data_IF_254639955553
#
_entry.id   IF_254639955553
#
_cell.length_a   1.000
_cell.length_b   1.000
_cell.length_c   1.000
_cell.angle_alpha   90.00
_cell.angle_beta   90.00
_cell.angle_gamma   90.00
#
_symmetry.space_group_name_H-M   'P 1'
#
loop_
_entity.id
_entity.type
_entity.pdbx_description
1 polymer ?
#
# COMPACT_ATOMS: atom_id res chain seq x y z
N UNK A 1 21.43 -2.53 20.25
CA UNK A 1 20.08 -1.67 20.79
C UNK A 1 19.71 -1.64 19.28
N UNK A 2 18.66 -2.06 18.35
CA UNK A 2 18.39 -1.60 17.48
C UNK A 2 18.70 -0.05 17.08
N UNK A 3 18.82 0.50 16.24
CA UNK A 3 18.81 2.19 15.56
C UNK A 3 17.82 2.36 15.28
N UNK A 4 16.20 1.89 15.25
CA UNK A 4 14.99 2.09 14.73
C UNK A 4 14.78 3.00 14.74
N UNK A 5 14.25 3.68 14.21
CA UNK A 5 13.10 5.35 14.40
C UNK A 5 11.88 4.60 15.30
N UNK A 6 11.88 5.49 16.27
CA UNK A 6 10.09 5.58 17.21
C UNK A 6 9.57 5.13 15.92
N UNK A 7 8.29 4.82 16.54
CA UNK A 7 6.98 4.74 15.75
C UNK A 7 6.63 6.31 15.78
N UNK A 8 6.77 7.25 16.89
CA UNK A 8 6.78 8.87 16.66
C UNK A 8 7.10 9.75 15.61
N UNK A 9 8.77 8.87 15.95
CA UNK A 9 9.81 9.92 14.75
C UNK A 9 9.43 9.34 13.55
N UNK A 10 9.18 8.41 13.31
CA UNK A 10 8.72 7.82 12.24
C UNK A 10 7.29 8.24 11.21
N UNK A 11 6.44 8.17 11.84
CA UNK A 11 5.17 9.30 11.63
C UNK A 11 5.71 10.82 11.41
N UNK A 12 6.31 11.04 12.41
CA UNK A 12 6.65 12.51 12.41
C UNK A 12 7.18 12.59 10.99
N UNK A 13 7.93 12.02 10.38
CA UNK A 13 9.02 12.44 9.34
C UNK A 13 8.13 12.07 7.74
N UNK A 14 6.69 10.73 8.33
CA UNK A 14 6.26 10.57 7.33
C UNK A 14 5.40 11.87 7.06
N UNK A 15 4.74 12.74 7.65
CA UNK A 15 4.02 14.00 7.50
C UNK A 15 5.18 14.91 7.30
N UNK A 16 6.23 15.07 7.73
CA UNK A 16 7.01 16.26 7.48
C UNK A 16 6.94 16.23 5.99
N UNK A 17 7.39 15.57 5.27
CA UNK A 17 7.34 15.76 3.51
C UNK A 17 6.35 15.99 3.23
N UNK A 18 5.18 16.48 3.35
CA UNK A 18 3.96 16.77 2.83
C UNK A 18 4.27 18.73 3.15
N UNK A 19 4.93 18.99 3.83
CA UNK A 19 5.42 20.92 3.99
C UNK A 19 6.26 21.04 2.84
N UNK A 20 6.98 20.16 2.42
CA UNK A 20 7.58 20.61 1.06
C UNK A 20 7.02 20.86 -0.10
N UNK A 21 5.61 20.32 -0.09
CA UNK A 21 5.00 20.71 -1.40
C UNK A 21 4.91 21.64 -2.12
N UNK A 22 4.75 22.96 -1.56
CA UNK A 22 4.76 24.38 -1.49
C UNK A 22 5.93 25.49 -1.53
N UNK A 23 7.08 24.58 -0.20
CA UNK A 23 8.08 25.23 -0.14
C UNK A 23 9.15 24.87 -1.15
N UNK A 24 10.13 25.56 -1.30
CA UNK A 24 11.17 26.32 -2.25
C UNK A 24 12.37 25.56 -1.55
N UNK A 25 12.83 25.16 -0.14
CA UNK A 25 13.56 25.10 1.29
C UNK A 25 13.26 23.85 1.92
N UNK A 26 13.91 23.54 2.77
CA UNK A 26 13.76 22.33 4.08
C UNK A 26 13.37 23.38 4.94
N UNK A 27 13.05 24.16 5.48
CA UNK A 27 12.72 24.99 6.82
C UNK A 27 11.27 23.89 7.34
N UNK A 28 10.19 24.44 6.32
CA UNK A 28 8.95 23.85 6.57
C UNK A 28 9.08 22.59 6.99
N UNK A 29 10.09 21.55 6.20
CA UNK A 29 9.94 20.14 6.59
C UNK A 29 10.43 19.92 7.87
N UNK A 30 11.59 20.81 7.85
CA UNK A 30 12.23 20.82 9.19
C UNK A 30 11.49 20.92 10.91
N UNK A 31 10.52 22.44 10.30
CA UNK A 31 10.00 22.62 11.73
C UNK A 31 8.62 21.97 11.91
N UNK A 32 8.68 20.88 10.71
CA UNK A 32 7.15 19.82 10.99
C UNK A 32 8.09 18.69 11.45
N UNK A 33 8.86 18.27 11.87
CA UNK A 33 9.56 17.56 12.28
C UNK A 33 10.64 17.65 13.20
N UNK A 34 10.62 18.56 14.48
CA UNK A 34 11.11 18.54 15.95
C UNK A 34 12.36 17.78 16.29
N UNK A 35 11.21 16.69 16.37
CA UNK A 35 12.09 15.27 16.54
C UNK A 35 12.95 14.50 15.84
N UNK A 36 12.86 14.79 14.87
CA UNK A 36 13.44 14.59 13.78
C UNK A 36 14.86 14.99 13.47
N UNK A 37 14.85 16.59 14.05
CA UNK A 37 15.85 17.15 13.82
C UNK A 37 16.69 17.30 14.49
N UNK A 38 16.29 16.32 15.97
CA UNK A 38 17.39 16.31 16.80
C UNK A 38 18.78 15.35 16.46
N UNK A 39 18.55 14.33 15.46
CA UNK A 39 18.47 13.10 15.26
C UNK A 39 19.31 13.42 13.83
N UNK A 40 18.52 14.32 12.76
CA UNK A 40 19.48 14.13 11.29
C UNK A 40 19.18 15.91 11.03
N UNK A 41 20.32 16.10 10.45
CA UNK A 41 19.91 17.58 9.38
C UNK A 41 19.27 17.72 8.64
N UNK A 42 17.49 18.55 8.95
CA UNK A 42 16.80 18.80 8.08
C UNK A 42 17.71 19.61 7.00
N UNK A 43 17.72 20.88 7.89
CA UNK A 43 18.18 22.31 7.23
C UNK A 43 19.30 22.14 6.15
N UNK A 44 19.91 21.20 6.75
CA UNK A 44 20.77 20.86 5.39
C UNK A 44 20.63 19.50 4.46
N UNK A 45 19.70 19.13 4.57
CA UNK A 45 18.79 18.07 3.79
C UNK A 45 18.94 18.47 2.41
N UNK A 46 18.53 17.43 1.24
CA UNK A 46 18.77 17.50 0.08
C UNK A 46 16.83 17.38 -0.02
N UNK A 47 16.35 18.60 -0.70
CA UNK A 47 15.04 18.10 -0.98
C UNK A 47 15.16 17.84 -2.44
N UNK A 48 13.99 16.62 -2.39
CA UNK A 48 13.86 15.81 -3.65
C UNK A 48 12.76 16.74 -4.77
N UNK A 49 13.05 16.83 -6.07
CA UNK A 49 11.70 16.60 -7.33
C UNK A 49 11.15 16.00 -8.09
N UNK A 50 10.34 15.37 -7.96
CA UNK A 50 10.00 14.52 -8.91
C UNK A 50 8.27 14.39 -9.85
N UNK A 51 8.07 13.41 -10.77
CA UNK A 51 7.22 14.37 -11.02
C UNK A 51 6.24 12.40 -11.15
N UNK A 52 4.70 12.24 -10.95
CA UNK A 52 4.12 10.86 -10.80
C UNK A 52 2.94 10.97 -12.04
N UNK A 53 2.66 9.40 -12.78
CA UNK A 53 1.70 9.60 -13.49
C UNK A 53 3.03 8.69 -14.78
N UNK A 54 2.34 7.74 -15.74
CA UNK A 54 2.69 7.28 -16.56
C UNK A 54 2.79 8.08 -18.51
N UNK A 55 3.61 8.88 -18.43
CA UNK A 55 3.69 9.57 -19.52
C UNK A 55 3.42 11.45 -19.15
N UNK A 56 3.78 11.28 -18.21
CA UNK A 56 3.65 12.82 -17.94
C UNK A 56 4.34 13.95 -18.70
N UNK A 57 3.61 14.87 -19.22
CA UNK A 57 3.93 16.02 -20.63
C UNK A 57 4.66 16.67 -20.02
N UNK A 58 5.97 17.19 -20.54
CA UNK A 58 7.11 18.32 -19.76
C UNK A 58 6.14 18.93 -18.88
N UNK A 59 5.41 19.54 -19.03
CA UNK A 59 4.57 20.57 -18.36
C UNK A 59 3.87 20.25 -16.95
N UNK A 60 4.27 18.62 -16.11
CA UNK A 60 4.21 18.87 -15.43
C UNK A 60 4.92 19.50 -13.75
N UNK A 61 4.38 19.64 -12.89
CA UNK A 61 4.71 20.79 -11.84
C UNK A 61 5.70 19.87 -11.09
N UNK A 62 7.20 20.50 -11.08
CA UNK A 62 8.18 19.70 -10.24
C UNK A 62 7.72 20.15 -8.95
N UNK A 63 6.88 19.68 -8.15
CA UNK A 63 6.82 19.99 -6.68
C UNK A 63 7.75 19.14 -5.49
N UNK A 64 8.21 19.46 -4.26
CA UNK A 64 8.59 18.91 -3.51
C UNK A 64 8.14 17.42 -3.21
N UNK A 65 9.03 16.48 -3.33
CA UNK A 65 8.47 15.04 -3.28
C UNK A 65 8.73 14.27 -2.51
N UNK A 66 9.96 14.76 -1.27
CA UNK A 66 10.49 14.43 -0.32
C UNK A 66 11.88 15.26 -0.05
N UNK A 67 12.75 14.43 0.76
CA UNK A 67 13.68 15.18 1.28
C UNK A 67 14.54 13.67 1.63
N UNK A 68 16.57 14.00 1.63
CA UNK A 68 17.34 13.10 2.25
C UNK A 68 18.27 13.99 3.01
N UNK A 69 18.54 13.41 4.28
CA UNK A 69 18.73 14.27 5.11
C UNK A 69 20.07 13.15 5.90
N UNK A 70 21.08 13.61 6.40
CA UNK A 70 22.26 12.92 7.15
C UNK A 70 21.70 12.61 8.51
N UNK A 71 22.44 11.97 9.12
CA UNK A 71 21.94 11.83 10.70
C UNK A 71 23.50 12.91 11.37
N UNK A 72 23.10 12.89 12.80
CA UNK A 72 23.86 14.17 13.58
C UNK A 72 23.97 12.93 14.82
N UNK A 73 25.14 13.17 15.16
CA UNK A 73 25.69 12.89 16.45
C UNK A 73 25.92 11.27 16.09
N UNK A 74 25.55 10.83 17.18
CA UNK A 74 25.59 9.25 17.56
C UNK A 74 24.91 8.78 16.05
N UNK A 75 24.19 9.74 15.00
CA UNK A 75 23.74 9.05 14.02
C UNK A 75 24.31 8.99 12.67
N UNK A 76 25.52 9.76 12.93
CA UNK A 76 26.52 10.64 11.52
C UNK A 76 26.37 9.53 10.45
N UNK A 77 26.74 8.42 10.43
CA UNK A 77 26.79 7.28 9.62
C UNK A 77 25.37 6.72 9.37
N UNK A 78 24.32 7.43 9.55
CA UNK A 78 22.45 7.01 8.84
C UNK A 78 22.29 7.92 8.16
N UNK A 79 21.78 7.61 7.01
CA UNK A 79 20.67 8.71 6.29
C UNK A 79 19.11 8.38 5.91
N UNK A 80 18.60 9.18 5.93
CA UNK A 80 17.14 9.26 5.57
C UNK A 80 16.59 9.81 4.63
N UNK A 81 15.56 9.13 4.32
CA UNK A 81 14.98 9.25 3.34
C UNK A 81 13.67 9.44 3.69
N UNK A 82 12.77 10.80 3.18
CA UNK A 82 11.43 10.54 3.32
C UNK A 82 10.75 11.12 1.93
N UNK A 83 9.91 10.46 1.62
CA UNK A 83 9.02 10.44 0.22
C UNK A 83 7.46 10.56 0.93
N UNK A 84 7.21 11.91 0.26
CA UNK A 84 5.89 12.33 0.09
C UNK A 84 4.61 11.04 -0.17
N UNK A 85 3.58 11.19 0.14
CA UNK A 85 2.21 11.11 -0.99
C UNK A 85 1.98 11.84 -1.94
N UNK A 86 1.17 11.38 -2.83
CA UNK A 86 1.13 12.17 -4.42
C UNK A 86 -0.53 12.90 -4.78
N UNK A 87 0.02 13.69 -5.51
CA UNK A 87 -0.65 14.87 -6.46
C UNK A 87 -1.85 14.27 -7.52
N UNK A 88 -2.50 14.92 -7.79
CA UNK A 88 -4.41 14.76 -8.51
C UNK A 88 -4.08 14.12 -9.68
N UNK A 89 -3.10 14.34 -10.33
CA UNK A 89 -3.52 13.28 -11.97
C UNK A 89 -2.69 12.00 -11.70
N UNK A 90 -1.89 12.00 -10.65
CA UNK A 90 -0.92 11.07 -10.95
C UNK A 90 -1.66 9.78 -9.71
N UNK A 91 -2.57 10.70 -8.82
CA UNK A 91 -2.76 9.91 -7.79
C UNK A 91 -4.25 9.03 -8.13
N UNK A 92 -4.95 9.40 -9.02
CA UNK A 92 -5.76 8.99 -10.62
C UNK A 92 -5.12 7.83 -11.16
N UNK A 93 -4.11 8.60 -11.72
CA UNK A 93 -3.49 6.83 -13.14
C UNK A 93 -3.12 6.13 -11.89
N UNK A 94 -2.87 6.04 -10.75
CA UNK A 94 -2.28 4.38 -10.27
C UNK A 94 -3.73 4.14 -9.42
N UNK A 95 -4.69 4.87 -9.27
CA UNK A 95 -6.00 4.01 -9.00
C UNK A 95 -6.74 3.77 -9.65
N UNK A 96 -6.74 4.14 -10.72
CA UNK A 96 -7.91 4.34 -12.25
C UNK A 96 -7.75 3.48 -12.75
N UNK A 97 -6.30 3.31 -13.10
CA UNK A 97 -5.87 1.94 -14.29
C UNK A 97 -5.87 0.72 -13.47
N UNK A 98 -7.15 0.19 -13.65
CA UNK A 98 -7.82 -1.39 -13.75
C UNK A 98 -6.79 -2.20 -14.35
N UNK A 99 -5.21 -1.05 -15.57
CA UNK A 99 -4.31 -1.98 -15.80
C UNK A 99 -3.76 -1.69 -14.60
N UNK A 100 -3.71 -2.57 -13.56
CA UNK A 100 -2.17 -3.07 -12.66
C UNK A 100 -1.04 -3.46 -13.71
N UNK A 101 -0.95 -2.96 -14.58
CA UNK A 101 0.44 -3.00 -15.09
C UNK A 101 1.56 -3.38 -14.67
N UNK A 102 1.86 -4.49 -14.02
CA UNK A 102 3.18 -5.20 -13.53
C UNK A 102 4.36 -4.52 -14.45
N UNK A 103 5.43 -4.02 -13.93
CA UNK A 103 6.52 -3.93 -14.71
C UNK A 103 7.88 -4.64 -13.77
N UNK A 104 8.89 -5.22 -14.68
CA UNK A 104 9.89 -5.51 -13.72
C UNK A 104 10.50 -4.52 -13.08
N UNK A 105 10.39 -4.47 -11.90
CA UNK A 105 11.19 -3.81 -10.64
C UNK A 105 12.49 -3.44 -10.68
N UNK A 106 12.99 -3.10 -9.83
CA UNK A 106 14.69 -2.98 -9.28
C UNK A 106 15.49 -4.28 -9.48
N UNK A 107 14.87 -5.30 -8.96
CA UNK A 107 15.13 -6.54 -8.44
C UNK A 107 14.81 -7.53 -9.34
N UNK A 108 14.02 -7.24 -10.86
CA UNK A 108 13.24 -7.99 -11.71
C UNK A 108 12.14 -8.57 -11.54
N UNK A 109 12.01 -8.32 -10.02
CA UNK A 109 10.29 -8.95 -9.98
C UNK A 109 8.96 -7.88 -10.34
N UNK A 110 7.93 -8.15 -10.67
CA UNK A 110 6.84 -7.40 -10.96
C UNK A 110 6.68 -6.24 -10.22
N UNK A 111 6.47 -5.40 -10.61
CA UNK A 111 6.06 -3.95 -9.22
C UNK A 111 4.96 -3.34 -10.06
N UNK A 112 4.46 -2.18 -9.41
CA UNK A 112 3.57 -1.54 -9.74
C UNK A 112 3.98 -0.40 -10.58
N UNK A 113 3.78 -0.75 -11.81
CA UNK A 113 4.46 0.63 -12.95
C UNK A 113 4.20 1.94 -12.50
N UNK A 114 3.48 2.83 -12.16
CA UNK A 114 3.63 3.82 -11.73
C UNK A 114 4.08 4.08 -10.40
N UNK A 115 4.13 3.35 -9.69
CA UNK A 115 5.18 3.75 -8.38
C UNK A 115 6.02 3.48 -8.83
N UNK A 116 6.65 2.58 -9.84
CA UNK A 116 7.93 2.15 -10.36
C UNK A 116 8.57 3.50 -11.00
N UNK A 117 7.46 4.46 -12.01
CA UNK A 117 8.41 5.40 -12.80
C UNK A 117 8.54 6.34 -11.60
N UNK A 118 7.45 6.35 -11.18
CA UNK A 118 8.17 7.61 -10.08
C UNK A 118 9.34 7.26 -9.08
N UNK A 119 9.46 6.15 -8.75
CA UNK A 119 10.77 5.86 -8.12
C UNK A 119 11.91 5.92 -8.79
N UNK A 120 12.24 6.00 -10.22
CA UNK A 120 12.95 6.05 -10.85
C UNK A 120 13.63 7.70 -10.84
N UNK A 121 12.36 8.31 -11.00
CA UNK A 121 12.58 10.16 -10.87
C UNK A 121 13.52 10.39 -9.92
N UNK A 122 13.64 9.73 -8.53
CA UNK A 122 13.77 10.17 -7.13
C UNK A 122 15.32 9.68 -7.32
N UNK A 123 15.38 8.30 -7.79
CA UNK A 123 16.39 7.44 -6.92
C UNK A 123 18.25 7.94 -7.72
N UNK A 124 18.06 8.97 -8.53
CA UNK A 124 19.47 9.72 -9.25
C UNK A 124 19.53 10.50 -7.94
N UNK A 125 18.53 11.53 -7.13
CA UNK A 125 18.70 12.68 -6.15
C UNK A 125 18.99 11.67 -4.93
N UNK A 126 18.57 10.64 -4.83
CA UNK A 126 18.21 9.96 -3.52
C UNK A 126 19.87 9.53 -3.30
N UNK A 127 20.57 8.74 -4.34
CA UNK A 127 21.52 8.47 -4.17
C UNK A 127 22.87 9.27 -4.33
N UNK A 128 22.44 10.40 -5.05
CA UNK A 128 23.33 11.43 -5.14
C UNK A 128 23.47 11.90 -3.98
N UNK A 129 22.31 12.21 -2.67
CA UNK A 129 22.22 13.16 -1.85
C UNK A 129 22.84 11.83 -0.63
N UNK A 130 22.82 10.15 -0.46
CA UNK A 130 23.46 9.44 0.42
C UNK A 130 24.61 9.44 0.32
N UNK A 131 25.13 9.70 -0.84
CA UNK A 131 26.77 10.14 -1.17
C UNK A 131 27.58 8.47 -1.01
N UNK A 132 28.51 8.11 -0.69
CA UNK A 132 29.61 7.05 -0.75
C UNK A 132 29.11 5.73 0.07
N UNK A 133 28.37 4.91 -0.39
CA UNK A 133 27.82 3.94 0.74
C UNK A 133 29.06 3.36 1.56
N UNK A 134 30.48 3.49 1.59
CA UNK A 134 31.28 3.41 2.48
C UNK A 134 31.17 3.71 4.28
N UNK A 135 30.67 5.43 4.04
CA UNK A 135 30.30 6.32 4.98
C UNK A 135 28.48 5.90 6.02
N UNK A 136 27.74 5.22 4.62
CA UNK A 136 26.64 4.66 5.73
C UNK A 136 26.44 3.53 6.48
N UNK A 137 26.10 3.20 6.97
CA UNK A 137 25.97 1.90 7.79
C UNK A 137 24.27 1.70 7.78
N UNK A 138 23.34 2.94 7.94
CA UNK A 138 22.11 2.41 7.88
C UNK A 138 21.23 3.64 6.98
N UNK A 139 20.24 2.78 6.56
CA UNK A 139 19.35 4.42 5.27
C UNK A 139 17.84 3.59 6.31
N UNK A 140 17.57 5.04 6.34
CA UNK A 140 16.45 4.67 6.92
C UNK A 140 14.90 5.14 5.23
N UNK A 141 14.11 4.66 5.26
CA UNK A 141 13.21 4.96 4.02
C UNK A 141 11.98 5.15 4.58
N UNK A 142 11.36 6.58 4.91
CA UNK A 142 9.91 6.75 5.25
C UNK A 142 9.00 7.23 3.69
N UNK A 143 7.85 6.74 4.01
CA UNK A 143 6.75 6.95 3.93
C UNK A 143 5.22 6.79 4.20
N UNK A 144 4.70 7.31 3.41
CA UNK A 144 2.92 7.51 3.54
C UNK A 144 2.08 7.55 2.33
N UNK A 145 1.01 7.17 2.43
CA UNK A 145 -0.13 6.41 1.38
C UNK A 145 1.20 6.27 -0.13
N UNK A 146 0.62 6.76 -1.32
CA UNK A 146 1.57 6.84 -2.27
C UNK A 146 3.06 6.34 -1.85
N UNK A 147 3.41 7.89 -1.22
CA UNK A 147 4.87 8.15 -0.50
C UNK A 147 5.38 6.67 0.15
N UNK A 148 4.80 5.98 0.84
CA UNK A 148 4.99 4.59 1.19
C UNK A 148 5.07 3.27 0.11
N UNK A 149 4.56 3.30 -0.98
CA UNK A 149 4.73 2.40 -1.87
C UNK A 149 6.04 2.81 -2.56
N UNK A 150 5.99 3.99 -3.00
CA UNK A 150 7.26 4.70 -3.54
C UNK A 150 8.74 4.08 -2.64
N UNK A 151 8.41 4.37 -1.55
CA UNK A 151 9.76 3.95 -0.36
C UNK A 151 10.22 2.25 -0.51
N UNK A 152 8.80 2.29 -0.63
CA UNK A 152 9.08 -0.06 -1.21
C UNK A 152 10.19 -0.04 -1.54
N UNK A 153 9.99 0.57 -3.15
CA UNK A 153 10.75 0.43 -4.00
C UNK A 153 11.93 0.92 -4.36
N UNK A 154 11.99 1.85 -3.44
CA UNK A 154 13.15 2.90 -3.14
C UNK A 154 14.01 2.21 -2.39
N UNK A 155 13.52 1.22 -1.61
CA UNK A 155 14.34 0.41 -0.76
C UNK A 155 14.71 -0.68 -0.85
N UNK A 156 13.83 -1.44 -1.69
CA UNK A 156 14.28 -2.38 -2.99
C UNK A 156 15.71 -2.27 -3.74
N UNK A 157 15.20 -0.87 -4.27
CA UNK A 157 16.25 -0.17 -5.47
C UNK A 157 18.20 -0.14 -4.27
N UNK A 158 17.85 0.45 -3.23
CA UNK A 158 19.06 0.63 -2.34
C UNK A 158 19.70 -0.85 -1.83
N UNK A 159 19.33 -1.41 -1.96
CA UNK A 159 19.82 -2.87 -1.83
C UNK A 159 21.02 -3.34 -1.97
N UNK A 160 21.32 -2.09 -3.19
CA UNK A 160 22.62 -2.65 -3.84
C UNK A 160 23.55 -2.26 -3.34
N UNK A 161 23.64 -0.97 -2.51
CA UNK A 161 24.77 -0.24 -1.45
C UNK A 161 25.06 -1.08 -0.75
N UNK A 162 24.79 -2.18 -0.09
CA UNK A 162 25.23 -2.67 1.10
C UNK A 162 25.16 -2.14 2.60
N UNK A 163 24.26 -1.33 2.51
CA UNK A 163 24.01 -0.30 3.70
C UNK A 163 22.91 -1.20 4.23
N UNK A 164 22.45 -0.91 5.94
CA UNK A 164 21.20 -2.06 6.29
C UNK A 164 20.30 -0.67 5.76
N UNK A 165 19.00 -1.61 5.76
CA UNK A 165 18.03 -0.68 5.56
C UNK A 165 16.65 -0.68 6.20
N UNK A 166 16.17 0.38 6.51
CA UNK A 166 15.10 -0.11 7.59
C UNK A 166 14.08 1.17 6.86
N UNK A 167 12.69 0.36 6.75
CA UNK A 167 11.61 0.65 5.85
C UNK A 167 10.13 0.75 6.74
N UNK A 168 9.89 1.98 7.23
CA UNK A 168 8.85 2.38 7.77
C UNK A 168 7.43 3.04 6.71
N UNK A 169 6.49 2.60 6.61
CA UNK A 169 5.47 2.78 5.62
C UNK A 169 3.76 3.18 6.40
N UNK A 170 3.54 3.99 6.71
CA UNK A 170 1.78 4.72 7.13
C UNK A 170 1.03 4.10 6.25
N UNK A 171 0.02 3.33 6.06
CA UNK A 171 -1.25 3.81 5.07
C UNK A 171 -1.04 3.38 3.63
N UNK A 172 0.48 2.51 3.43
CA UNK A 172 0.87 2.59 2.28
C UNK A 172 0.11 1.29 0.82
N UNK A 173 -0.51 1.37 0.38
CA UNK A 173 -1.14 0.33 -1.32
C UNK A 173 0.46 -0.69 -1.87
N UNK A 174 0.02 -1.36 -1.63
CA UNK A 174 0.59 -3.16 -2.53
C UNK A 174 1.64 -2.21 -3.56
N UNK A 175 2.90 -2.57 -3.24
CA UNK A 175 3.66 -2.06 -4.06
C UNK A 175 4.25 -3.07 -5.32
N UNK A 176 4.05 -4.53 -5.33
CA UNK A 176 4.42 -5.69 -5.76
C UNK A 176 3.69 -6.83 -5.76
N UNK A 177 4.47 -7.51 -6.54
CA UNK A 177 3.44 -9.05 -6.74
C UNK A 177 4.03 -9.46 -5.44
N UNK A 178 3.31 -10.85 -5.26
CA UNK A 178 3.39 -11.17 -4.51
C UNK A 178 5.21 -12.08 -4.30
N UNK A 179 5.35 -11.76 -5.53
CA UNK A 179 7.15 -12.73 -5.44
C UNK A 179 8.03 -11.34 -4.85
N UNK A 180 7.61 -10.23 -5.31
CA UNK A 180 8.46 -9.14 -4.77
C UNK A 180 8.16 -8.90 -3.77
N UNK A 181 7.31 -9.00 -2.87
CA UNK A 181 7.31 -9.02 -1.35
C UNK A 181 7.72 -10.36 -0.58
N UNK A 182 7.73 -11.21 -1.13
CA UNK A 182 8.33 -12.42 -0.66
C UNK A 182 9.98 -11.98 -0.71
N UNK A 183 10.57 -11.71 -1.34
CA UNK A 183 11.96 -11.02 -2.34
C UNK A 183 12.38 -10.18 -1.00
N UNK A 184 11.35 -8.59 -1.17
CA UNK A 184 11.62 -7.86 -0.41
C UNK A 184 11.83 -8.05 1.48
N UNK A 185 10.93 -8.92 1.59
CA UNK A 185 11.26 -9.20 2.86
C UNK A 185 11.82 -10.35 3.54
N UNK A 186 12.61 -11.69 2.44
CA UNK A 186 13.20 -11.71 2.63
C UNK A 186 14.96 -10.93 2.98
N UNK A 187 15.39 -9.87 1.91
CA UNK A 187 16.20 -9.11 1.77
C UNK A 187 16.47 -8.31 2.65
N UNK A 188 15.50 -7.59 3.07
CA UNK A 188 15.54 -6.36 4.29
C UNK A 188 15.55 -7.35 5.52
N UNK A 189 14.43 -8.46 6.19
CA UNK A 189 14.18 -8.84 7.41
C UNK A 189 13.11 -8.31 7.61
N UNK A 190 12.57 -9.39 8.40
CA UNK A 190 10.88 -8.63 8.63
C UNK A 190 10.92 -7.77 9.49
N UNK A 191 11.89 -7.77 10.53
CA UNK A 191 12.12 -6.53 11.54
C UNK A 191 12.50 -5.39 11.03
N UNK A 192 13.17 -4.81 9.69
CA UNK A 192 13.29 -3.88 9.12
C UNK A 192 12.11 -3.25 8.48
N UNK A 193 10.86 -3.77 8.72
CA UNK A 193 10.19 -3.26 7.52
C UNK A 193 8.98 -3.37 8.93
N UNK A 194 8.59 -1.83 9.39
CA UNK A 194 7.72 -1.26 9.90
C UNK A 194 6.81 -0.86 9.03
N UNK A 195 5.61 -1.87 8.66
CA UNK A 195 4.32 -1.27 8.25
C UNK A 195 2.94 -0.75 9.01
N UNK A 196 2.71 0.19 9.18
CA UNK A 196 1.20 0.80 9.82
C UNK A 196 0.88 1.21 9.31
N UNK A 197 -1.07 0.44 9.77
CA UNK A 197 -2.01 0.83 8.65
C UNK A 197 -3.50 0.78 9.46
N UNK A 198 -4.36 1.26 9.59
CA UNK A 198 -5.52 1.33 10.39
C UNK A 198 -6.56 0.42 9.63
N UNK A 199 -7.43 -0.13 10.57
CA UNK A 199 -8.69 -1.04 9.83
C UNK A 199 -9.72 -0.50 9.07
N UNK A 200 -9.52 0.38 9.17
CA UNK A 200 -10.66 1.17 8.65
C UNK A 200 -9.93 2.02 7.16
N UNK A 201 -9.14 2.22 7.03
CA UNK A 201 -7.83 2.99 5.86
C UNK A 201 -8.36 1.83 4.81
N UNK A 202 -8.80 2.16 3.29
CA UNK A 202 -8.91 1.48 2.14
C UNK A 202 -7.47 1.76 1.67
N UNK A 203 -6.78 2.72 1.37
CA UNK A 203 -5.31 2.47 0.54
C UNK A 203 -4.56 1.62 0.49
N UNK A 204 -4.11 1.07 2.26
CA UNK A 204 -3.62 -0.60 2.19
C UNK A 204 -4.34 -1.37 1.41
N UNK A 205 -5.62 -0.82 1.31
CA UNK A 205 -6.41 -2.72 0.44
C UNK A 205 -6.40 -2.82 -0.87
N UNK A 206 -5.77 -1.86 -1.44
CA UNK A 206 -5.00 -1.92 -3.01
C UNK A 206 -4.12 -1.32 -3.40
N UNK A 207 -3.49 -2.17 -4.69
CA UNK A 207 -4.35 -3.30 -5.41
C UNK A 207 -4.52 -3.98 -4.77
N UNK A 208 -5.44 -4.80 -5.45
CA UNK A 208 -6.13 -5.95 -4.67
C UNK A 208 -4.71 -7.61 -5.34
N UNK A 209 -5.48 -8.55 -5.43
CA UNK A 209 -5.08 -9.44 -6.33
C UNK A 209 -4.26 -9.33 -7.65
N UNK A 210 -3.10 -9.40 -7.94
CA UNK A 210 -1.91 -10.20 -7.47
C UNK A 210 -1.07 -9.25 -6.82
N UNK A 211 -1.56 -8.52 -6.06
CA UNK A 211 -0.39 -7.60 -5.33
C UNK A 211 -0.20 -8.01 -4.24
N UNK A 212 0.75 -7.81 -3.48
CA UNK A 212 1.04 -7.92 -1.81
C UNK A 212 1.51 -7.10 -1.03
N UNK A 213 1.81 -6.98 0.25
CA UNK A 213 2.42 -6.03 1.10
C UNK A 213 4.09 -6.95 1.92
N UNK A 214 4.82 -5.78 1.61
CA UNK A 214 6.15 -6.27 2.84
C UNK A 214 5.31 -5.74 4.09
N UNK A 215 6.18 -6.22 5.51
CA UNK A 215 6.49 -8.03 4.91
C UNK A 215 5.89 -8.95 4.69
N UNK A 216 6.01 -9.88 4.08
CA UNK A 216 5.41 -10.97 3.83
C UNK A 216 5.31 -12.02 4.66
N UNK A 217 3.73 -12.30 5.01
CA UNK A 217 3.47 -13.24 6.08
C UNK A 217 3.97 -13.41 6.88
N UNK A 218 4.24 -11.76 7.92
CA UNK A 218 4.87 -11.54 9.02
C UNK A 218 4.40 -10.43 9.45
N UNK A 219 4.69 -9.46 10.54
CA UNK A 219 3.72 -8.35 11.21
C UNK A 219 3.47 -7.12 10.56
N UNK A 220 2.56 -6.71 10.58
CA UNK A 220 2.09 -5.76 10.14
C UNK A 220 1.70 -4.85 11.40
N UNK A 221 1.52 -3.45 11.57
CA UNK A 221 1.02 -2.86 12.81
C UNK A 221 -0.45 -2.00 12.43
N UNK A 222 -1.36 -3.49 12.57
CA UNK A 222 -2.78 -3.07 11.99
C UNK A 222 -3.32 -2.35 13.26
N UNK A 223 -3.59 -0.91 13.09
CA UNK A 223 -3.96 -0.42 14.45
C UNK A 223 -5.84 -0.08 13.57
N UNK A 224 -6.62 0.56 14.95
CA UNK A 224 -8.28 0.82 15.23
C UNK A 224 -8.30 2.17 14.44
N UNK A 225 -9.41 1.94 13.31
CA UNK A 225 -9.42 3.11 12.91
C UNK A 225 -10.66 3.58 13.30
N UNK A 226 -10.96 4.98 12.90
CA UNK A 226 -12.61 5.86 13.35
C UNK A 226 -13.34 4.42 12.86
N UNK A 227 -14.30 4.55 13.83
CA UNK A 227 -15.54 3.47 13.31
C UNK A 227 -15.89 2.34 12.83
N UNK A 228 -16.00 2.02 12.08
CA UNK A 228 -16.51 0.42 11.59
C UNK A 228 -16.44 0.72 9.87
N UNK A 229 -17.23 1.91 9.08
CA UNK A 229 -16.83 1.92 8.08
C UNK A 229 -15.63 2.32 7.54
N UNK A 230 -15.29 1.94 6.20
CA UNK A 230 -14.05 2.78 5.63
C UNK A 230 -14.09 4.38 5.64
N UNK A 231 -13.07 5.07 6.13
CA UNK A 231 -12.73 6.12 6.33
C UNK A 231 -11.89 6.95 5.67
N UNK A 232 -11.94 8.31 5.47
CA UNK A 232 -10.66 8.45 4.89
C UNK A 232 -10.10 9.44 6.00
N UNK A 233 -10.40 9.58 6.94
CA UNK A 233 -9.62 10.17 8.14
C UNK A 233 -8.78 9.16 8.86
N UNK A 234 -9.18 7.44 8.56
CA UNK A 234 -7.95 6.66 8.84
C UNK A 234 -6.70 6.33 8.23
N UNK A 235 -6.88 7.07 7.18
CA UNK A 235 -5.48 7.30 5.76
C UNK A 235 -4.85 8.42 6.28
N UNK A 236 -5.13 10.21 7.43
CA UNK A 236 -4.66 11.03 7.43
C UNK A 236 -3.25 10.66 8.10
N UNK A 237 -2.28 11.47 8.26
CA UNK A 237 -1.17 11.32 9.13
C UNK A 237 -1.48 11.49 10.56
N UNK A 238 -2.25 12.84 10.68
CA UNK A 238 -2.90 13.69 12.00
C UNK A 238 -3.20 12.13 12.82
N UNK A 239 -4.08 11.10 12.53
CA UNK A 239 -5.01 9.88 12.36
C UNK A 239 -3.82 9.18 12.84
N UNK A 240 -2.64 8.80 12.08
CA UNK A 240 -1.28 7.65 12.42
C UNK A 240 -0.58 8.10 13.40
N UNK A 241 -0.08 9.60 13.94
CA UNK A 241 0.48 10.43 14.42
C UNK A 241 -0.27 9.85 16.05
N UNK A 242 -1.39 10.29 16.17
CA UNK A 242 -2.47 9.86 17.46
C UNK A 242 -2.07 8.14 17.65
N UNK A 243 -2.13 7.31 16.30
CA UNK A 243 -2.87 6.49 16.91
C UNK A 243 -1.11 5.41 17.64
N UNK A 244 -0.24 6.01 17.22
CA UNK A 244 1.19 5.41 17.48
C UNK A 244 1.65 6.01 18.81
N UNK A 245 1.20 7.17 18.71
CA UNK A 245 1.60 7.83 20.12
C UNK A 245 3.24 7.52 20.70
N UNK A 246 3.80 7.72 21.90
CA UNK A 246 4.86 7.06 22.27
C UNK A 246 5.61 5.72 22.35
N UNK A 247 4.74 5.10 21.60
CA UNK A 247 4.70 3.25 21.93
C UNK A 247 5.88 2.88 21.19
N UNK A 248 6.66 1.56 21.98
CA UNK A 248 7.73 1.22 21.27
C UNK A 248 7.37 0.29 20.05
N UNK A 249 7.52 -0.10 18.99
CA UNK A 249 7.11 -1.20 18.30
C UNK A 249 6.76 -2.39 18.68
N UNK A 250 6.99 -2.92 19.61
CA UNK A 250 6.39 -4.09 19.82
C UNK A 250 5.81 -3.73 20.75
N UNK A 251 5.44 -2.94 21.35
CA UNK A 251 4.02 -2.24 22.48
C UNK A 251 2.92 -1.99 21.11
N UNK A 252 3.21 -1.74 20.06
CA UNK A 252 1.43 -1.29 18.62
C UNK A 252 0.83 -2.75 18.93
N UNK A 253 -0.04 -1.66 18.79
CA UNK A 253 -1.52 -3.13 18.35
C UNK A 253 -1.39 -3.77 16.78
N UNK A 254 -1.85 -5.52 17.19
CA UNK A 254 -1.57 -5.90 15.58
C UNK A 254 -2.86 -6.48 15.96
N UNK A 255 -4.27 -6.22 15.25
CA UNK A 255 -5.42 -6.52 15.26
C UNK A 255 -5.10 -7.62 13.95
N UNK A 256 -5.79 -9.14 14.51
CA UNK A 256 -5.88 -10.13 13.49
C UNK A 256 -6.63 -9.67 11.97
N UNK A 257 -5.46 -10.04 11.10
CA UNK A 257 -6.13 -9.38 9.68
C UNK A 257 -7.42 -10.14 8.80
N UNK A 258 -7.51 -11.57 9.57
CA UNK A 258 -8.71 -12.29 9.56
C UNK A 258 -9.10 -12.68 7.52
N UNK A 259 -9.92 -13.62 7.10
CA UNK A 259 -10.20 -14.73 7.15
C UNK A 259 -8.69 -15.50 6.80
N UNK A 260 -7.55 -16.28 7.83
CA UNK A 260 -6.11 -16.83 7.72
C UNK A 260 -6.26 -18.08 6.95
N UNK A 261 -7.11 -18.45 6.25
CA UNK A 261 -7.35 -19.73 5.95
C UNK A 261 -8.47 -19.94 5.06
N UNK A 262 -8.75 -20.38 3.92
CA UNK A 262 -9.47 -21.27 3.14
C UNK A 262 -10.67 -21.23 3.77
N UNK A 263 -10.78 -22.30 4.63
CA UNK A 263 -11.97 -22.64 5.61
C UNK A 263 -12.91 -21.43 6.20
N UNK A 264 -11.62 -20.76 7.17
CA UNK A 264 -12.89 -19.35 7.39
C UNK A 264 -12.79 -18.80 6.10
N UNK A 265 -12.39 -18.25 5.12
CA UNK A 265 -13.27 -17.58 3.90
C UNK A 265 -14.42 -18.19 3.98
N UNK A 266 -14.60 -19.44 3.29
CA UNK A 266 -15.59 -20.02 3.19
C UNK A 266 -16.76 -19.78 4.40
N UNK A 267 -16.47 -20.10 5.59
CA UNK A 267 -17.29 -19.98 6.50
C UNK A 267 -18.06 -18.60 6.59
N UNK A 268 -17.29 -17.65 6.33
CA UNK A 268 -17.97 -16.24 6.56
C UNK A 268 -18.31 -16.11 5.43
N UNK A 269 -18.18 -16.14 4.45
CA UNK A 269 -19.19 -15.66 3.31
C UNK A 269 -20.26 -16.62 2.91
N UNK A 270 -20.58 -17.73 3.43
CA UNK A 270 -21.68 -18.23 3.83
C UNK A 270 -22.20 -17.12 5.12
N UNK A 271 -22.05 -16.88 6.03
CA UNK A 271 -22.87 -15.88 6.85
C UNK A 271 -23.09 -14.58 6.03
N UNK A 272 -22.13 -13.86 5.83
CA UNK A 272 -22.06 -12.96 5.01
C UNK A 272 -23.27 -13.06 3.79
N UNK A 273 -23.51 -13.94 3.17
CA UNK A 273 -24.77 -14.35 1.99
C UNK A 273 -25.76 -14.68 2.67
N UNK A 274 -26.49 -15.72 3.72
CA UNK A 274 -27.36 -15.98 4.05
C UNK A 274 -27.97 -14.90 4.83
N UNK A 275 -27.04 -14.12 6.14
CA UNK A 275 -27.77 -13.09 6.56
C UNK A 275 -27.51 -11.77 6.55
N UNK A 276 -26.42 -11.50 5.82
CA UNK A 276 -25.77 -10.14 5.95
C UNK A 276 -25.05 -9.89 7.37
N UNK A 277 -23.60 -9.66 7.45
CA UNK A 277 -23.51 -9.63 8.99
C UNK A 277 -23.89 -8.32 9.39
N UNK A 278 -23.34 -8.17 11.02
CA UNK A 278 -24.04 -6.69 11.78
C UNK A 278 -23.62 -5.20 11.02
N UNK A 279 -23.40 -5.07 9.96
CA UNK A 279 -22.82 -3.67 9.28
C UNK A 279 -22.56 -3.78 7.78
N UNK A 280 -22.69 -4.53 7.03
CA UNK A 280 -21.84 -5.14 5.44
C UNK A 280 -21.83 -4.14 4.58
N UNK A 281 -23.00 -2.91 4.99
CA UNK A 281 -22.35 -2.06 3.38
C UNK A 281 -21.42 -0.86 4.09
N UNK A 282 -20.73 -0.72 3.19
CA UNK A 282 -19.44 -0.17 3.72
C UNK A 282 -18.24 0.13 4.53
N UNK A 283 -18.81 -1.45 4.94
CA UNK A 283 -17.99 -1.51 6.17
C UNK A 283 -16.83 -2.20 5.87
N UNK A 284 -15.43 -1.57 6.34
CA UNK A 284 -13.88 -2.00 6.23
C UNK A 284 -13.59 -3.16 6.36
N UNK A 285 -14.25 -3.47 7.61
CA UNK A 285 -13.86 -5.28 7.94
C UNK A 285 -14.93 -6.26 6.50
N UNK A 286 -16.04 -5.68 6.10
CA UNK A 286 -16.56 -6.64 5.15
C UNK A 286 -15.50 -6.56 4.02
N UNK A 287 -15.21 -5.50 3.35
CA UNK A 287 -14.34 -4.94 2.62
C UNK A 287 -13.12 -6.41 2.30
N UNK A 288 -12.46 -5.53 3.50
CA UNK A 288 -11.24 -7.05 4.07
C UNK A 288 -11.69 -8.03 4.12
N UNK A 289 -12.99 -8.55 4.52
CA UNK A 289 -12.85 -10.10 4.50
C UNK A 289 -13.15 -10.58 2.98
N UNK A 290 -13.89 -9.93 2.16
CA UNK A 290 -14.22 -9.89 0.64
C UNK A 290 -12.91 -9.81 -0.28
N UNK A 291 -12.33 -9.18 0.10
CA UNK A 291 -10.63 -9.14 -0.80
C UNK A 291 -10.17 -10.25 -0.38
N UNK A 292 -10.15 -10.83 0.66
CA UNK A 292 -9.05 -12.15 1.68
C UNK A 292 -9.23 -12.81 0.93
N UNK A 293 -10.97 -13.14 0.83
CA UNK A 293 -11.70 -14.45 0.77
C UNK A 293 -11.41 -14.63 -1.24
N UNK A 294 -11.41 -13.57 -1.88
CA UNK A 294 -11.05 -13.63 -3.26
C UNK A 294 -9.52 -13.75 -3.14
N UNK A 295 -8.86 -13.45 -2.97
CA UNK A 295 -6.99 -13.96 -2.52
C UNK A 295 -6.95 -15.72 -2.40
N UNK A 296 -7.84 -15.97 -1.72
CA UNK A 296 -8.33 -17.60 -1.38
C UNK A 296 -8.74 -18.18 -2.10
N UNK A 297 -9.74 -18.06 -2.60
CA UNK A 297 -10.08 -18.53 -3.75
C UNK A 297 -9.21 -18.67 -5.20
N UNK A 298 -8.23 -17.60 -5.79
CA UNK A 298 -7.42 -17.44 -6.54
C UNK A 298 -6.32 -17.92 -6.60
N UNK A 299 -5.93 -18.54 -4.69
CA UNK A 299 -4.93 -19.24 -4.66
C UNK A 299 -5.39 -20.56 -4.61
N UNK A 300 -6.70 -20.99 -4.57
CA UNK A 300 -6.95 -22.59 -4.99
C UNK A 300 -6.83 -22.59 -6.21
N UNK A 301 -7.12 -21.87 -7.05
CA UNK A 301 -7.29 -22.03 -8.14
C UNK A 301 -5.52 -22.53 -9.48
N UNK A 302 -4.78 -22.18 -8.35
CA UNK A 302 -3.39 -21.96 -8.57
C UNK A 302 -2.70 -20.84 -9.36
N UNK A 303 -3.37 -20.09 -9.49
CA UNK A 303 -3.09 -18.82 -10.03
C UNK A 303 -2.11 -18.07 -9.10
N UNK A 304 -1.61 -18.34 -8.03
CA UNK A 304 -0.32 -17.45 -7.32
C UNK A 304 0.62 -16.86 -7.56
N UNK A 305 0.98 -17.10 -9.30
CA UNK A 305 2.11 -16.25 -9.66
C UNK A 305 1.72 -16.04 -10.99
N UNK A 306 0.35 -16.12 -11.96
CA UNK A 306 0.26 -16.69 -13.27
C UNK A 306 -0.08 -15.69 -13.82
N UNK A 307 -0.35 -14.08 -13.16
CA UNK A 307 -1.86 -13.01 -13.82
C UNK A 307 -0.49 -12.18 -14.42
N UNK A 308 0.47 -12.19 -14.24
CA UNK A 308 1.60 -11.27 -14.97
C UNK A 308 1.28 -11.62 -16.58
N UNK A 309 1.21 -11.20 -17.36
CA UNK A 309 0.60 -10.87 -18.88
C UNK A 309 -0.51 -12.09 -19.49
N UNK A 310 -1.47 -10.88 -19.47
CA UNK A 310 -2.22 -11.16 -20.38
C UNK A 310 -2.20 -9.98 -21.25
N UNK A 311 -1.98 -10.38 -22.64
CA UNK A 311 -2.28 -9.06 -23.23
C UNK A 311 -3.57 -8.89 -24.01
N UNK A 312 -3.94 -7.99 -23.47
CA UNK A 312 -5.23 -7.29 -24.18
C UNK A 312 -6.37 -6.93 -23.35
N UNK A 313 -6.54 -8.19 -22.17
CA UNK A 313 -7.46 -8.13 -21.33
C UNK A 313 -7.48 -7.14 -20.06
N UNK A 314 -8.39 -6.45 -19.50
CA UNK A 314 -8.28 -6.03 -18.53
C UNK A 314 -8.07 -6.86 -17.17
N UNK A 315 -7.38 -6.63 -15.74
CA UNK A 315 -7.13 -7.54 -15.15
C UNK A 315 -8.92 -7.87 -14.16
N UNK A 316 -9.57 -6.97 -14.85
CA UNK A 316 -11.50 -7.30 -14.11
C UNK A 316 -11.73 -9.01 -15.43
N UNK A 317 -11.45 -8.59 -16.31
CA UNK A 317 -11.83 -9.93 -17.44
C UNK A 317 -11.05 -10.81 -17.10
N UNK A 318 -9.86 -10.80 -16.59
CA UNK A 318 -8.94 -11.83 -16.23
C UNK A 318 -9.33 -12.84 -15.02
N UNK A 319 -9.76 -11.81 -14.06
CA UNK A 319 -10.36 -12.12 -12.84
C UNK A 319 -11.64 -12.93 -12.91
N UNK A 320 -12.44 -12.32 -13.55
CA UNK A 320 -13.94 -12.88 -14.02
C UNK A 320 -14.01 -14.53 -14.96
N UNK A 321 -13.20 -14.24 -15.59
CA UNK A 321 -12.84 -15.77 -16.02
C UNK A 321 -11.85 -16.80 -15.29
N UNK A 322 -11.18 -15.81 -14.55
CA UNK A 322 -10.74 -17.26 -13.21
C UNK A 322 -11.42 -17.67 -12.21
N UNK A 323 -12.38 -16.63 -11.84
CA UNK A 323 -13.40 -17.41 -11.03
C UNK A 323 -14.94 -17.79 -11.99
N UNK A 324 -14.83 -17.81 -12.91
CA UNK A 324 -16.09 -19.02 -13.51
C UNK A 324 -15.59 -19.72 -13.77
N UNK A 325 -14.21 -20.13 -14.43
CA UNK A 325 -13.51 -21.49 -14.90
C UNK A 325 -13.58 -22.35 -13.10
N UNK A 326 -13.46 -21.27 -12.09
CA UNK A 326 -13.12 -22.21 -10.59
C UNK A 326 -14.32 -22.93 -10.66
N UNK A 327 -15.52 -22.09 -10.70
CA UNK A 327 -16.91 -22.26 -10.73
C UNK A 327 -17.39 -23.33 -11.96
N UNK A 328 -17.07 -23.80 -12.56
CA UNK A 328 -16.79 -25.17 -13.18
C UNK A 328 -16.42 -26.57 -12.85
N UNK A 329 -15.11 -26.10 -12.26
CA UNK A 329 -13.92 -26.72 -11.88
C UNK A 329 -14.85 -27.95 -10.56
N UNK A 330 -14.86 -27.00 -9.74
CA UNK A 330 -15.75 -27.52 -7.98
C UNK A 330 -16.93 -26.86 -7.62
N UNK A 331 -17.47 -27.83 -7.33
CA UNK A 331 -18.19 -27.55 -6.28
C UNK A 331 -18.92 -26.37 -5.27
N UNK A 332 -17.57 -26.81 -4.39
CA UNK A 332 -16.94 -25.84 -3.51
C UNK A 332 -16.58 -24.40 -3.88
N UNK A 333 -15.75 -24.72 -4.92
CA UNK A 333 -15.20 -22.93 -5.42
C UNK A 333 -16.73 -22.41 -5.86
N UNK A 334 -17.73 -22.80 -6.87
CA UNK A 334 -18.63 -22.58 -7.06
C UNK A 334 -19.79 -21.89 -5.94
N UNK A 335 -19.67 -22.24 -5.29
CA UNK A 335 -20.63 -21.92 -3.76
C UNK A 335 -20.40 -21.14 -3.30
N UNK A 336 -18.35 -21.20 -3.07
CA UNK A 336 -17.78 -19.71 -2.56
C UNK A 336 -17.43 -18.39 -3.21
N UNK A 337 -17.97 -18.74 -4.95
CA UNK A 337 -18.01 -17.57 -5.41
C UNK A 337 -19.44 -16.99 -5.81
N UNK A 338 -20.66 -17.66 -5.39
CA UNK A 338 -21.66 -17.14 -5.24
C UNK A 338 -21.84 -16.72 -4.36
N UNK A 339 -21.24 -16.93 -3.17
CA UNK A 339 -21.07 -16.70 -1.71
C UNK A 339 -20.58 -15.08 -1.77
N UNK A 340 -19.51 -14.94 -2.40
CA UNK A 340 -18.85 -13.98 -2.63
C UNK A 340 -19.34 -13.00 -3.38
N UNK A 341 -20.04 -13.28 -4.48
CA UNK A 341 -20.50 -12.10 -5.13
C UNK A 341 -22.00 -11.80 -4.38
N UNK A 342 -22.33 -12.51 -3.38
CA UNK A 342 -23.46 -11.76 -2.82
C UNK A 342 -23.00 -10.98 -1.77
N UNK A 343 -22.19 -11.69 -1.17
CA UNK A 343 -21.09 -10.38 -0.07
C UNK A 343 -20.94 -9.14 -0.44
N UNK A 344 -20.00 -9.32 -2.19
CA UNK A 344 -19.76 -7.69 -2.61
C UNK A 344 -21.02 -6.89 -2.89
N UNK A 345 -22.22 -7.62 -3.41
CA UNK A 345 -23.53 -7.29 -3.73
C UNK A 345 -24.01 -6.19 -2.27
N UNK A 346 -24.02 -7.42 -1.18
CA UNK A 346 -24.64 -6.57 -0.24
C UNK A 346 -23.71 -5.72 0.76
N UNK A 347 -22.73 -5.41 0.15
CA UNK A 347 -21.45 -4.32 0.90
C UNK A 347 -21.51 -3.03 0.07
N UNK A 348 -22.27 -3.04 -1.14
CA UNK A 348 -23.05 -1.99 -1.96
C UNK A 348 -24.02 -2.22 -1.71
N UNK A 349 -24.98 -2.40 -0.77
CA UNK A 349 -26.26 -2.00 -0.42
C UNK A 349 -27.30 -3.05 -1.47
N UNK A 350 -26.64 -3.37 -1.87
CA UNK A 350 -27.51 -4.20 -3.33
C UNK A 350 -28.08 -5.98 -3.31
N UNK A 351 -29.29 -6.55 -3.49
CA UNK A 351 -29.42 -7.66 -3.05
C UNK A 351 -29.10 -8.20 -4.70
N UNK A 352 -28.56 -10.06 -4.35
CA UNK A 352 -29.02 -10.71 -5.83
C UNK A 352 -30.24 -11.73 -5.59
N UNK A 353 -30.96 -12.02 -6.76
CA UNK A 353 -31.73 -12.80 -6.22
C UNK A 353 -31.33 -14.59 -7.12
N UNK A 354 -31.45 -15.36 -6.28
CA UNK A 354 -31.20 -16.73 -5.68
C UNK A 354 -30.76 -17.33 -7.05
N UNK A 355 -31.52 -17.13 -8.00
CA UNK A 355 -31.89 -17.96 -9.41
C UNK A 355 -30.56 -17.15 -10.60
N UNK A 356 -29.69 -15.90 -10.09
CA UNK A 356 -29.10 -15.54 -11.14
C UNK A 356 -28.22 -16.75 -11.56
N UNK A 357 -28.01 -16.40 -12.93
CA UNK A 357 -27.10 -17.50 -13.73
C UNK A 357 -25.45 -16.67 -13.48
N UNK A 358 -24.64 -17.00 -12.85
CA UNK A 358 -23.42 -16.45 -12.79
C UNK A 358 -22.84 -16.89 -13.86
N UNK A 359 -22.08 -16.25 -14.72
CA UNK A 359 -21.74 -16.01 -16.28
C UNK A 359 -20.47 -15.16 -16.24
N UNK A 360 -19.28 -15.08 -16.37
CA UNK A 360 -18.23 -14.24 -17.28
C UNK A 360 -18.39 -12.73 -16.31
N UNK A 361 -19.59 -12.42 -17.64
CA UNK A 361 -19.90 -10.96 -17.85
C UNK A 361 -20.64 -10.20 -16.54
N UNK A 362 -21.03 -11.27 -15.78
CA UNK A 362 -22.05 -10.87 -14.84
C UNK A 362 -20.79 -10.36 -13.39
N UNK A 363 -20.10 -11.51 -13.35
CA UNK A 363 -18.59 -11.66 -12.34
C UNK A 363 -18.15 -10.36 -12.59
N UNK A 364 -17.74 -10.28 -14.01
CA UNK A 364 -16.95 -8.30 -14.43
C UNK A 364 -17.51 -7.54 -13.87
N UNK A 365 -18.93 -7.59 -14.24
CA UNK A 365 -20.09 -6.78 -13.73
C UNK A 365 -19.72 -6.69 -12.29
N UNK A 366 -19.94 -7.18 -11.67
CA UNK A 366 -19.73 -7.11 -9.86
C UNK A 366 -18.58 -6.92 -9.72
N UNK A 367 -17.22 -7.47 -10.17
CA UNK A 367 -16.15 -7.02 -9.74
C UNK A 367 -15.92 -5.87 -10.24
N UNK A 368 -16.30 -5.16 -11.24
CA UNK A 368 -16.39 -3.83 -11.80
C UNK A 368 -16.77 -2.90 -11.01
N UNK A 369 -18.05 -2.82 -10.49
CA UNK A 369 -18.74 -2.04 -9.41
C UNK A 369 -17.83 -2.06 -8.27
N UNK A 370 -17.19 -2.99 -7.74
CA UNK A 370 -16.70 -3.31 -6.21
C UNK A 370 -15.90 -2.48 -6.56
N UNK A 371 -14.88 -2.34 -7.29
CA UNK A 371 -13.47 -1.94 -7.90
C UNK A 371 -13.75 -0.42 -8.15
N UNK A 372 -14.56 0.11 -8.51
CA UNK A 372 -15.22 1.40 -8.74
C UNK A 372 -15.74 2.14 -7.63
N UNK A 373 -16.10 1.31 -6.58
CA UNK A 373 -16.28 1.86 -5.34
C UNK A 373 -15.26 2.51 -4.54
N UNK A 374 -14.58 1.17 -4.44
CA UNK A 374 -13.02 1.10 -3.82
C UNK A 374 -12.08 2.52 -4.04
N UNK A 375 -12.07 1.87 -5.60
CA UNK A 375 -10.96 3.06 -6.21
C UNK A 375 -11.64 4.68 -5.88
N UNK A 376 -13.31 4.96 -6.03
CA UNK A 376 -13.87 6.14 -5.95
C UNK A 376 -13.19 6.81 -4.51
N UNK A 377 -13.40 6.12 -3.32
CA UNK A 377 -13.01 5.65 -1.86
C UNK A 377 -11.95 6.33 -1.49
N UNK A 378 -10.63 5.72 -1.87
CA UNK A 378 -9.59 5.36 -2.06
C UNK A 378 -8.65 6.91 -3.00
N UNK A 379 -9.68 7.74 -4.04
CA UNK A 379 -9.37 9.10 -4.86
C UNK A 379 -10.05 9.84 -3.57
N UNK A 380 -10.75 9.69 -3.06
CA UNK A 380 -11.55 10.89 -2.02
C UNK A 380 -10.40 10.85 -1.27
N UNK A 381 -9.72 9.92 -0.63
CA UNK A 381 -8.71 9.66 0.74
C UNK A 381 -7.58 10.51 0.26
N UNK A 382 -7.36 10.41 -0.79
CA UNK A 382 -6.14 11.40 -1.45
C UNK A 382 -6.33 12.23 -1.89
N UNK A 383 -7.20 12.76 -2.34
CA UNK A 383 -7.79 14.20 -2.67
C UNK A 383 -7.95 15.25 -1.40
N UNK A 384 -7.78 14.78 -0.07
CA UNK A 384 -7.94 15.26 0.95
C UNK A 384 -6.55 15.69 1.47
N UNK A 385 -5.46 14.65 1.28
CA UNK A 385 -4.14 15.09 1.12
C UNK A 385 -3.39 16.09 0.24
N UNK A 386 -4.10 16.62 -0.66
CA UNK A 386 -3.63 17.39 -1.61
C UNK A 386 -4.68 19.24 -1.22
N UNK A 387 -5.54 19.03 -0.20
CA UNK A 387 -5.68 20.28 0.57
C UNK A 387 -4.50 20.87 1.28
#
# INVERSE_FOLDING_TARGET
>A
MSNDLSPAQAAEIADSAYALRLSTDMVDAATAAPTARESFDLLGGTRLTGSTGLGSSPISQRTGFGYVARGRNARERERLVSIRGTFKTSAYDWLSNLRMAGVAGPSGYIVHAGFWAAAQTLLPQIRQAIGSPAEVSTIHVVGHSLGGAIATLVADSLGDLGCKLQLYTFGAPRAGLEPHAQYLTRRLGADAIHRVYHDTDLVPMVPVYPYSHVPWRDTAYRMKGPGKLVSIEAHLMPQYRRSVGDAAWRALPVLQEGPDSFEQAEAWLGVAAAVGGPGMMLSATALRWILRALDWILSALGHGAGLAVLGGATILDTLARLLYSGALQSLRLAAMIRNLITAIMRFMGRAVAATVNITVAFVEYVLGMLFRVVSTMARQAVDVLLR
#
